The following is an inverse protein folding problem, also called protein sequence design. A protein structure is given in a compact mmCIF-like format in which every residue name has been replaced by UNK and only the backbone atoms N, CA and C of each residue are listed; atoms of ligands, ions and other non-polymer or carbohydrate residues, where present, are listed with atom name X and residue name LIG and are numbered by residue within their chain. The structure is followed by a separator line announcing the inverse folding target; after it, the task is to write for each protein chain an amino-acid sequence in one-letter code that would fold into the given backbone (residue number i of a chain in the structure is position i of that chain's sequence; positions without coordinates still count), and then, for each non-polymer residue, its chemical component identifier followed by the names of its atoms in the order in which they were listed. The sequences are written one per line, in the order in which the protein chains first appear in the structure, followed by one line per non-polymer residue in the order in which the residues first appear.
data_IF_015576718240
#
_entry.id   IF_015576718240
#
_cell.length_a   1.000
_cell.length_b   1.000
_cell.length_c   1.000
_cell.angle_alpha   90.00
_cell.angle_beta   90.00
_cell.angle_gamma   90.00
#
_symmetry.space_group_name_H-M   'P 1'
#
loop_
_entity.id
_entity.type
_entity.pdbx_description
1 polymer ?
#
# COMPACT_ATOMS: atom_id res chain seq x y z
N UNK A 1 22.56 14.58 -5.36
CA UNK A 1 21.71 13.66 -5.22
C UNK A 1 20.53 14.66 -4.52
N UNK A 2 19.58 14.30 -5.37
CA UNK A 2 18.29 15.34 -4.89
C UNK A 2 17.47 14.61 -3.79
N UNK A 3 16.31 15.51 -3.20
CA UNK A 3 15.77 15.20 -1.90
C UNK A 3 14.75 14.21 -2.71
N UNK A 4 15.03 12.71 -1.83
CA UNK A 4 13.91 11.97 -1.86
C UNK A 4 14.68 11.63 -3.76
N UNK A 5 15.62 11.54 -4.18
CA UNK A 5 16.60 10.84 -5.40
C UNK A 5 17.16 9.45 -4.23
N UNK A 6 16.66 7.74 -5.20
CA UNK A 6 17.14 7.24 -4.22
C UNK A 6 18.64 6.72 -4.69
N UNK A 7 19.63 6.23 -4.14
CA UNK A 7 21.07 5.89 -4.58
C UNK A 7 21.56 5.53 -5.99
N UNK A 8 20.43 4.55 -6.37
CA UNK A 8 20.59 3.87 -7.74
C UNK A 8 20.23 4.66 -8.62
N UNK A 9 18.90 5.62 -8.69
CA UNK A 9 18.98 6.71 -9.31
C UNK A 9 19.90 7.58 -9.76
N UNK A 10 20.51 8.57 -8.67
CA UNK A 10 21.57 8.54 -8.51
C UNK A 10 22.79 8.69 -9.43
N UNK A 11 22.86 6.97 -9.08
CA UNK A 11 24.32 5.97 -9.57
C UNK A 11 24.30 6.12 -10.94
N UNK A 12 22.86 6.27 -11.44
CA UNK A 12 22.28 5.93 -13.14
C UNK A 12 22.73 7.26 -13.81
N UNK A 13 22.31 8.16 -13.17
CA UNK A 13 22.24 10.10 -13.71
C UNK A 13 23.76 9.96 -13.31
N UNK A 14 24.16 9.70 -12.58
CA UNK A 14 25.93 10.79 -12.26
C UNK A 14 27.05 9.69 -13.70
N UNK A 15 26.85 8.22 -13.16
CA UNK A 15 27.47 7.08 -14.70
C UNK A 15 27.36 8.01 -15.73
N UNK A 16 25.99 8.25 -16.35
CA UNK A 16 25.77 8.77 -17.61
C UNK A 16 26.69 10.18 -17.78
N UNK A 17 26.76 11.21 -16.53
CA UNK A 17 26.99 12.58 -16.62
C UNK A 17 28.61 12.04 -16.72
N UNK A 18 29.17 11.40 -16.41
CA UNK A 18 30.68 11.19 -15.85
C UNK A 18 31.25 10.91 -17.60
N UNK A 19 30.33 9.95 -18.44
CA UNK A 19 31.09 9.53 -19.46
C UNK A 19 30.99 10.17 -20.21
N UNK A 20 30.48 11.41 -20.26
CA UNK A 20 30.17 12.71 -21.45
C UNK A 20 31.68 13.24 -20.91
N UNK A 21 31.91 12.77 -19.62
CA UNK A 21 33.10 14.21 -19.64
C UNK A 21 34.45 12.98 -19.93
N UNK A 22 35.10 12.85 -20.43
CA UNK A 22 36.20 11.66 -21.17
C UNK A 22 37.55 12.27 -20.83
N UNK A 23 37.43 13.65 -20.23
CA UNK A 23 38.47 14.32 -19.43
C UNK A 23 38.85 14.46 -18.49
N UNK A 24 38.00 13.98 -17.25
CA UNK A 24 38.56 14.26 -16.09
C UNK A 24 39.32 13.35 -15.48
N UNK A 25 39.81 13.06 -14.53
CA UNK A 25 41.12 12.46 -13.88
C UNK A 25 40.07 11.36 -12.58
N UNK A 26 40.18 10.61 -12.97
CA UNK A 26 39.77 9.46 -11.82
C UNK A 26 39.35 10.10 -10.10
N UNK A 27 40.53 10.79 -9.62
CA UNK A 27 40.07 11.56 -8.27
C UNK A 27 39.25 12.78 -8.69
N UNK A 28 39.30 13.54 -9.06
CA UNK A 28 38.69 14.11 -9.83
C UNK A 28 36.99 13.47 -9.76
N UNK A 29 36.64 12.56 -10.53
CA UNK A 29 35.38 12.35 -10.69
C UNK A 29 34.84 11.45 -8.98
N UNK A 30 36.00 11.20 -8.52
CA UNK A 30 35.53 10.56 -6.99
C UNK A 30 35.20 11.11 -5.63
N UNK A 31 35.67 12.74 -6.35
CA UNK A 31 35.64 13.87 -5.17
C UNK A 31 34.15 14.24 -5.35
N UNK A 32 34.14 14.66 -7.23
CA UNK A 32 32.78 15.37 -7.35
C UNK A 32 31.56 14.00 -6.86
N UNK A 33 31.84 12.67 -7.26
CA UNK A 33 30.55 11.80 -6.73
C UNK A 33 30.34 11.97 -5.37
N UNK A 34 31.64 11.67 -4.09
CA UNK A 34 30.96 12.24 -2.74
C UNK A 34 30.71 13.48 -2.38
N UNK A 35 30.94 14.55 -3.14
CA UNK A 35 30.77 15.75 -2.76
C UNK A 35 28.63 15.90 -3.22
N UNK A 36 28.39 15.18 -4.23
CA UNK A 36 27.32 14.91 -4.80
C UNK A 36 26.19 14.21 -3.80
N UNK A 37 26.83 13.20 -2.67
CA UNK A 37 26.04 12.79 -1.99
C UNK A 37 25.58 13.60 -0.65
N UNK A 38 24.08 13.37 -0.11
CA UNK A 38 23.88 14.09 1.01
C UNK A 38 24.60 13.18 2.15
N UNK A 39 25.31 14.95 2.60
CA UNK A 39 25.54 14.14 4.28
C UNK A 39 24.93 13.92 5.03
N UNK A 40 25.23 12.80 5.83
CA UNK A 40 24.67 12.96 6.94
C UNK A 40 24.17 10.93 6.71
N UNK A 41 24.30 10.79 5.11
CA UNK A 41 23.57 9.31 4.77
C UNK A 41 24.67 8.48 5.39
N UNK A 42 24.11 7.14 5.70
CA UNK A 42 25.32 5.93 6.16
C UNK A 42 26.24 5.38 4.97
N UNK A 43 25.31 5.84 3.78
CA UNK A 43 26.59 5.64 2.40
C UNK A 43 27.78 7.24 2.38
N UNK A 44 27.23 8.04 2.61
CA UNK A 44 28.27 9.25 2.82
C UNK A 44 28.93 9.27 3.43
N UNK A 45 28.78 8.43 5.16
CA UNK A 45 29.84 8.14 6.17
C UNK A 45 30.66 6.91 5.65
N UNK A 46 30.39 5.79 4.80
CA UNK A 46 30.95 5.00 4.31
C UNK A 46 31.95 5.66 3.02
N UNK A 47 31.93 6.18 2.67
CA UNK A 47 33.09 7.01 1.93
C UNK A 47 33.62 8.15 2.76
N UNK A 48 33.14 8.57 3.64
CA UNK A 48 34.64 9.54 4.53
C UNK A 48 35.19 8.05 5.21
N UNK A 49 34.62 7.26 6.14
CA UNK A 49 35.51 6.13 7.23
C UNK A 49 36.76 5.51 5.52
N UNK A 50 35.84 5.00 4.85
CA UNK A 50 37.00 4.42 3.96
C UNK A 50 37.06 5.38 2.44
N UNK A 51 37.99 5.99 1.32
CA UNK A 51 37.74 6.69 0.65
C UNK A 51 37.34 5.35 -0.50
N UNK A 52 36.96 5.86 -1.37
CA UNK A 52 37.17 4.98 -2.62
C UNK A 52 38.23 5.45 -3.56
N UNK A 53 39.30 4.35 -4.12
CA UNK A 53 40.15 4.51 -5.13
C UNK A 53 40.30 4.15 -6.37
N UNK A 54 38.78 3.85 -6.74
CA UNK A 54 38.19 3.67 -8.07
C UNK A 54 36.57 3.48 -8.02
N UNK A 55 36.34 3.68 -9.44
CA UNK A 55 34.90 4.17 -9.55
C UNK A 55 34.41 2.52 -9.35
N UNK A 56 34.50 1.46 -9.73
CA UNK A 56 34.09 0.23 -9.38
C UNK A 56 33.82 -0.14 -7.84
N UNK A 57 34.72 0.60 -6.99
CA UNK A 57 34.16 0.46 -5.69
C UNK A 57 33.36 1.18 -5.34
N UNK A 58 33.06 2.08 -6.07
CA UNK A 58 31.88 2.91 -5.96
C UNK A 58 30.94 2.38 -6.21
N UNK A 59 30.75 2.01 -7.24
CA UNK A 59 29.66 1.13 -8.27
C UNK A 59 29.12 0.22 -6.73
N UNK A 60 30.23 -0.66 -6.78
CA UNK A 60 30.11 -1.49 -5.34
C UNK A 60 29.27 -1.76 -4.76
N UNK A 61 29.86 -0.40 -4.22
CA UNK A 61 29.09 0.24 -2.60
C UNK A 61 28.04 0.61 -3.35
N UNK A 62 27.75 1.48 -3.77
CA UNK A 62 26.73 2.13 -4.36
C UNK A 62 25.22 1.08 -4.06
N UNK A 63 25.60 -0.24 -5.05
CA UNK A 63 24.92 -0.68 -5.35
C UNK A 63 24.30 -1.87 -3.72
N UNK A 64 25.08 -2.10 -2.58
CA UNK A 64 24.76 -2.50 -1.61
C UNK A 64 24.05 -1.80 -0.76
N UNK A 65 24.56 -0.53 -0.33
CA UNK A 65 23.38 0.20 -0.23
C UNK A 65 21.92 0.59 -0.70
N UNK A 66 21.85 0.53 -1.96
CA UNK A 66 20.70 0.57 -2.89
C UNK A 66 19.97 -0.25 -2.31
N UNK A 67 20.43 -2.00 -2.48
CA UNK A 67 19.70 -3.19 -2.11
C UNK A 67 19.21 -3.05 -0.26
N UNK A 68 19.64 -2.23 0.22
CA UNK A 68 19.57 -2.04 1.66
C UNK A 68 18.38 -1.00 1.56
N UNK A 69 18.14 0.02 0.92
CA UNK A 69 17.50 1.11 1.09
C UNK A 69 16.23 0.10 0.19
N UNK A 70 16.06 -0.63 -0.63
CA UNK A 70 15.01 -1.34 -1.51
C UNK A 70 14.43 -2.34 -0.17
N UNK A 71 15.23 -3.01 0.13
CA UNK A 71 14.92 -4.30 1.32
C UNK A 71 14.10 -3.04 2.85
N UNK A 72 14.70 -2.21 3.32
CA UNK A 72 13.90 -1.11 3.83
C UNK A 72 12.48 -0.96 3.71
N UNK A 73 12.50 -0.58 2.93
CA UNK A 73 11.33 0.03 1.92
C UNK A 73 10.29 -1.02 1.25
N UNK A 74 10.59 -2.27 1.39
CA UNK A 74 9.96 -3.44 1.29
C UNK A 74 9.57 -4.04 2.71
N UNK A 75 10.08 -3.72 3.87
CA UNK A 75 9.61 -3.96 5.10
C UNK A 75 8.57 -3.11 5.53
N UNK A 76 8.91 -1.70 5.05
CA UNK A 76 8.08 -0.91 5.97
C UNK A 76 6.74 -0.85 4.83
N UNK A 77 6.84 -1.24 3.81
CA UNK A 77 5.30 -1.84 3.23
C UNK A 77 4.57 -2.95 3.80
N UNK A 78 5.45 -3.99 4.10
CA UNK A 78 4.68 -4.96 4.77
C UNK A 78 4.22 -4.79 5.99
N UNK A 79 5.15 -3.79 6.83
CA UNK A 79 4.37 -3.75 7.97
C UNK A 79 3.11 -2.98 7.75
N UNK A 80 2.96 -1.99 6.59
CA UNK A 80 1.68 -1.19 6.63
C UNK A 80 0.99 -2.21 6.13
N UNK A 81 1.03 -3.13 5.40
CA UNK A 81 0.18 -4.30 4.96
C UNK A 81 -0.51 -5.01 5.82
N UNK A 82 0.17 -5.64 6.51
CA UNK A 82 0.15 -6.48 8.00
C UNK A 82 -0.69 -5.48 8.89
N UNK A 83 -1.01 -4.21 9.18
CA UNK A 83 -1.40 -3.37 9.90
C UNK A 83 -2.48 -3.05 9.53
N UNK A 84 -2.62 -3.30 8.66
CA UNK A 84 -4.36 -3.19 8.02
C UNK A 84 -5.50 -4.40 8.10
N UNK A 85 -6.34 -4.15 8.79
CA UNK A 85 -7.35 -4.99 9.37
C UNK A 85 -7.98 -5.22 8.22
N UNK A 86 -8.12 -6.87 7.53
CA UNK A 86 -8.29 -7.28 6.07
C UNK A 86 -9.83 -6.93 6.15
N UNK A 87 -9.84 -5.79 5.23
CA UNK A 87 -11.40 -4.89 4.97
C UNK A 87 -12.07 -5.83 4.09
N UNK A 88 -12.44 -7.29 4.66
CA UNK A 88 -13.02 -8.62 4.54
C UNK A 88 -13.92 -9.06 4.97
N UNK A 89 -14.33 -8.85 6.24
CA UNK A 89 -15.14 -8.99 7.28
C UNK A 89 -16.33 -7.77 7.65
N UNK A 90 -16.60 -7.18 6.05
CA UNK A 90 -17.56 -5.63 6.36
C UNK A 90 -18.82 -6.59 5.19
N UNK A 91 -19.13 -7.44 4.82
CA UNK A 91 -19.94 -8.03 3.93
C UNK A 91 -20.55 -9.18 3.51
N UNK A 92 -20.73 -9.56 4.87
CA UNK A 92 -21.55 -10.98 5.06
C UNK A 92 -22.28 -11.47 5.67
N UNK A 93 -21.90 -10.96 7.24
CA UNK A 93 -22.76 -11.19 8.78
C UNK A 93 -23.58 -9.72 9.05
N UNK A 94 -24.09 -9.21 8.08
CA UNK A 94 -25.43 -8.86 8.87
C UNK A 94 -26.57 -9.71 8.69
N UNK A 95 -26.37 -10.62 9.73
CA UNK A 95 -27.69 -11.22 9.70
C UNK A 95 -29.09 -10.11 9.79
N UNK A 96 -29.80 -10.74 9.04
CA UNK A 96 -31.24 -10.11 8.71
C UNK A 96 -31.62 -9.81 10.37
N UNK A 97 -32.35 -8.63 10.61
CA UNK A 97 -32.51 -8.98 12.42
C UNK A 97 -34.12 -9.34 11.84
N UNK A 98 -33.90 -10.69 12.90
CA UNK A 98 -34.78 -11.75 13.20
C UNK A 98 -36.54 -10.81 13.49
N UNK A 99 -36.96 -11.22 12.38
CA UNK A 99 -38.46 -10.57 12.48
C UNK A 99 -39.21 -10.96 14.00
N UNK A 100 -39.67 -9.31 14.48
CA UNK A 100 -40.78 -9.67 15.53
C UNK A 100 -41.97 -9.04 15.16
N UNK A 101 -43.24 -9.94 14.84
CA UNK A 101 -44.34 -9.81 15.35
C UNK A 101 -45.31 -10.79 15.24
N UNK A 102 -45.33 -11.39 16.37
CA UNK A 102 -46.77 -12.61 16.08
C UNK A 102 -47.48 -11.17 16.25
N UNK A 103 -49.33 -11.89 15.54
CA UNK A 103 -50.83 -11.95 15.88
C UNK A 103 -51.20 -12.15 14.60
N UNK A 104 -51.33 -13.40 14.73
CA UNK A 104 -52.91 -14.01 15.14
C UNK A 104 -53.73 -13.26 14.38
N UNK A 105 -54.01 -13.77 13.25
CA UNK A 105 -55.76 -14.24 13.07
C UNK A 105 -56.06 -15.82 12.14
N UNK A 106 -56.04 -16.77 12.88
CA UNK A 106 -56.62 -17.95 11.94
C UNK A 106 -57.16 -17.81 10.78
N UNK A 107 -56.86 -17.98 9.63
CA UNK A 107 -57.88 -18.24 8.76
C UNK A 107 -57.79 -20.27 8.50
N UNK A 108 -58.28 -20.42 9.38
CA UNK A 108 -59.26 -22.05 9.21
C UNK A 108 -60.27 -21.90 8.34
N UNK A 109 -59.94 -22.83 6.93
CA UNK A 109 -60.56 -23.89 6.70
C UNK A 109 -61.47 -23.51 5.32
N UNK A 110 -61.63 -24.02 4.04
CA UNK A 110 -63.05 -23.89 2.95
C UNK A 110 -63.83 -24.76 3.64
N UNK A 111 -65.00 -24.41 3.63
CA UNK A 111 -66.30 -25.19 2.92
C UNK A 111 -67.55 -24.20 3.07
N UNK A 112 -67.97 -24.23 2.13
CA UNK A 112 -69.77 -23.91 2.04
C UNK A 112 -70.60 -25.12 2.35
N UNK A 113 -71.97 -25.20 2.83
CA UNK A 113 -73.03 -24.57 2.17
C UNK A 113 -74.16 -24.22 3.03
N UNK A 114 -75.50 -23.60 2.72
CA UNK A 114 -76.38 -23.65 2.95
C UNK A 114 -77.47 -23.06 4.03
N UNK A 115 -78.68 -22.69 3.11
CA UNK A 115 -79.96 -22.23 4.30
C UNK A 115 -80.60 -21.01 5.36
N UNK A 116 -81.53 -20.36 5.56
CA UNK A 116 -82.02 -19.10 5.21
C UNK A 116 -82.86 -18.92 6.74
N UNK A 117 -83.94 -17.85 6.98
CA UNK A 117 -83.62 -16.39 7.30
C UNK A 117 -84.44 -16.58 8.79
N UNK A 118 -84.49 -15.29 9.48
CA UNK A 118 -85.87 -14.48 9.02
C UNK A 118 -85.96 -12.89 9.07
N UNK A 119 -86.80 -12.62 8.73
CA UNK A 119 -87.62 -11.20 7.79
C UNK A 119 -87.36 -10.03 9.05
N UNK A 120 -87.28 -9.05 9.04
CA UNK A 120 -88.73 -8.03 9.24
C UNK A 120 -87.85 -6.36 8.85
N UNK A 121 -88.98 -6.35 7.45
CA UNK A 121 -89.41 -5.10 7.06
C UNK A 121 -90.02 -4.28 7.84
N UNK A 122 -89.90 -2.54 8.27
CA UNK A 122 -90.58 -1.84 6.96
C UNK A 122 -89.60 -0.79 7.36
N UNK A 123 -89.04 0.19 5.97
CA UNK A 123 -90.21 1.30 5.20
C UNK A 123 -89.85 1.48 4.36
N UNK A 124 -90.26 1.96 3.08
CA UNK A 124 -91.13 2.74 2.20
C UNK A 124 -91.69 2.28 1.24
#
# INVERSE_FOLDING_TARGET
MQDNESLREFVKRFGQAVLQVEACSMDAVLQIFKRSICPGTPFFESLAKKPPTMMDDLFRRANKYSMLEDDVRAATQQVLVAGRPSRGDAERNAKPPDRPRLSDRRQEGPSRPDRPPPRLSPYH
#
